data_IF_835315284034
#
_entry.id   IF_835315284034
#
_cell.length_a   1.000
_cell.length_b   1.000
_cell.length_c   1.000
_cell.angle_alpha   90.00
_cell.angle_beta   90.00
_cell.angle_gamma   90.00
#
_symmetry.space_group_name_H-M   'P 1'
#
loop_
_entity.id
_entity.type
_entity.pdbx_description
1 polymer ?
#
# COMPACT_ATOMS: atom_id res chain seq x y z
N UNK A 1 3.78 -38.35 23.50
CA UNK A 1 4.52 -37.58 23.60
C UNK A 1 4.30 -36.24 22.70
N UNK A 2 4.22 -35.35 22.97
CA UNK A 2 3.77 -34.29 22.02
C UNK A 2 4.75 -33.35 21.42
N UNK A 3 4.33 -33.21 19.79
CA UNK A 3 4.97 -31.71 19.44
C UNK A 3 3.58 -30.82 19.17
N UNK A 4 3.77 -30.29 19.96
CA UNK A 4 2.06 -28.78 19.25
C UNK A 4 3.41 -27.97 18.01
N UNK A 5 2.78 -28.53 17.23
CA UNK A 5 3.28 -27.48 15.92
C UNK A 5 2.44 -26.21 16.28
N UNK A 6 3.98 -25.26 16.26
CA UNK A 6 3.46 -24.04 16.36
C UNK A 6 2.91 -23.29 15.32
N UNK A 7 1.49 -23.41 15.23
CA UNK A 7 1.05 -22.03 14.21
C UNK A 7 1.49 -20.72 14.50
N UNK A 8 2.63 -20.73 13.84
CA UNK A 8 3.15 -19.51 13.38
C UNK A 8 1.30 -18.44 13.05
N UNK A 9 1.16 -17.38 13.13
CA UNK A 9 -0.13 -17.37 12.42
C UNK A 9 0.74 -16.58 11.31
N UNK A 10 0.36 -17.11 10.49
CA UNK A 10 0.52 -16.27 8.87
C UNK A 10 -0.73 -15.53 9.01
N UNK A 11 0.43 -14.16 9.59
CA UNK A 11 -1.21 -12.91 9.35
C UNK A 11 -1.43 -13.24 7.69
N UNK A 12 -2.60 -12.66 7.51
CA UNK A 12 -3.32 -12.02 6.46
C UNK A 12 -2.47 -11.28 6.02
N UNK A 13 -2.48 -11.16 4.53
CA UNK A 13 -1.29 -10.03 3.65
C UNK A 13 -1.92 -8.39 4.12
N UNK A 14 -3.32 -8.80 4.42
CA UNK A 14 -4.20 -7.39 5.06
C UNK A 14 -3.58 -6.84 6.30
N UNK A 15 -3.67 -7.53 6.99
CA UNK A 15 -2.87 -7.74 9.08
C UNK A 15 -1.20 -7.15 8.66
N UNK A 16 -0.36 -7.67 7.90
CA UNK A 16 0.60 -7.33 7.53
C UNK A 16 1.25 -6.11 7.28
N UNK A 17 0.21 -5.60 5.85
CA UNK A 17 -0.18 -4.00 5.54
C UNK A 17 -0.46 -3.26 6.26
N UNK A 18 -1.65 -3.54 7.58
CA UNK A 18 -2.00 -2.64 8.49
C UNK A 18 -1.02 -2.48 9.58
N UNK A 19 -0.67 -3.35 9.77
CA UNK A 19 0.73 -3.63 10.93
C UNK A 19 2.22 -2.29 10.45
N UNK A 20 2.03 -2.71 9.15
CA UNK A 20 3.10 -1.92 8.47
C UNK A 20 2.45 -0.61 8.55
N UNK A 21 1.89 0.03 7.92
CA UNK A 21 1.14 1.15 8.50
C UNK A 21 1.34 1.42 9.31
N UNK A 22 0.52 1.01 10.03
CA UNK A 22 0.38 1.87 12.17
C UNK A 22 2.18 1.87 12.25
N UNK A 23 3.14 0.65 11.92
CA UNK A 23 4.59 1.33 12.53
C UNK A 23 5.01 2.39 11.84
N UNK A 24 4.88 2.47 10.68
CA UNK A 24 5.37 4.11 9.88
C UNK A 24 5.02 5.58 10.45
N UNK A 25 3.33 5.02 11.13
CA UNK A 25 2.60 6.15 11.88
C UNK A 25 3.57 6.56 13.35
N UNK A 26 3.79 5.06 13.92
CA UNK A 26 4.32 5.29 15.48
C UNK A 26 5.55 6.36 15.13
N UNK A 27 6.05 6.38 14.11
CA UNK A 27 7.32 7.28 14.27
C UNK A 27 7.14 8.45 13.84
N UNK A 28 5.90 8.96 14.06
CA UNK A 28 5.84 10.38 13.52
C UNK A 28 5.37 11.39 14.63
N UNK A 29 6.02 12.41 14.82
CA UNK A 29 5.52 13.63 15.97
C UNK A 29 4.07 13.61 15.62
N UNK A 30 2.96 13.79 16.94
CA UNK A 30 1.61 13.13 17.09
C UNK A 30 1.38 14.74 16.50
N UNK A 31 2.01 15.75 16.42
CA UNK A 31 1.64 17.31 16.32
C UNK A 31 1.30 17.29 14.35
N UNK A 32 2.59 16.47 13.80
CA UNK A 32 2.83 16.22 12.54
C UNK A 32 1.76 15.74 11.79
N UNK A 33 1.86 14.18 12.53
CA UNK A 33 0.53 13.54 11.60
C UNK A 33 -0.90 13.77 11.86
N UNK A 34 -1.29 14.64 13.02
CA UNK A 34 -2.16 15.86 12.94
C UNK A 34 -2.69 17.25 11.68
N UNK A 35 -1.13 17.64 11.54
CA UNK A 35 -1.11 18.78 10.50
C UNK A 35 -1.37 18.20 9.28
N UNK A 36 -0.69 16.76 8.87
CA UNK A 36 -0.64 16.06 7.93
C UNK A 36 -2.48 15.79 7.28
N UNK A 37 -2.69 15.21 8.62
CA UNK A 37 -4.54 14.77 8.60
C UNK A 37 -5.80 15.74 7.84
N UNK A 38 -5.20 17.21 8.55
CA UNK A 38 -5.87 18.52 8.35
C UNK A 38 -5.90 18.76 7.39
N UNK A 39 -4.32 19.07 6.36
CA UNK A 39 -3.94 19.59 5.11
C UNK A 39 -4.69 18.02 4.29
N UNK A 40 -4.92 17.15 4.47
CA UNK A 40 -5.40 16.06 3.65
C UNK A 40 -7.03 16.35 4.01
N UNK A 41 -7.63 16.26 4.24
CA UNK A 41 -8.86 16.54 4.11
C UNK A 41 -9.48 18.24 3.70
N UNK A 42 -8.48 19.20 3.81
CA UNK A 42 -8.45 20.42 3.72
C UNK A 42 -8.14 20.22 1.72
N UNK A 43 -7.39 19.43 1.23
CA UNK A 43 -7.52 19.26 -0.54
C UNK A 43 -8.25 18.54 -0.84
N UNK A 44 -8.75 17.45 -0.13
CA UNK A 44 -9.70 16.23 -0.70
C UNK A 44 -11.59 17.54 -1.01
N UNK A 45 -11.69 18.22 -0.05
CA UNK A 45 -12.93 19.05 0.06
C UNK A 45 -12.20 20.40 -1.17
N UNK A 46 -11.49 21.23 -1.11
CA UNK A 46 -10.85 21.86 -1.68
C UNK A 46 -10.50 21.83 -3.66
N UNK A 47 -11.66 22.68 -4.50
CA UNK A 47 -11.37 22.48 -5.99
C UNK A 47 -9.64 23.12 -6.42
N UNK A 48 -8.62 23.32 -5.85
CA UNK A 48 -7.46 23.90 -6.02
C UNK A 48 -6.81 23.48 -6.61
N UNK A 49 -6.32 23.26 -7.90
CA UNK A 49 -5.41 22.22 -8.56
C UNK A 49 -3.82 23.02 -8.18
N UNK A 50 -3.52 22.43 -7.35
CA UNK A 50 -1.83 22.88 -7.12
C UNK A 50 -0.99 21.95 -8.11
N UNK A 51 -0.42 22.93 -8.87
CA UNK A 51 0.81 22.58 -9.90
C UNK A 51 2.02 21.67 -9.02
N UNK A 52 1.85 21.41 -8.11
CA UNK A 52 2.51 20.51 -6.94
C UNK A 52 1.91 19.53 -6.86
N UNK A 53 2.52 18.46 -6.52
CA UNK A 53 2.39 17.21 -5.49
C UNK A 53 1.57 17.68 -4.12
N UNK A 54 0.09 16.89 -3.92
CA UNK A 54 -0.15 17.01 -2.53
C UNK A 54 0.48 16.03 -1.45
N UNK A 55 1.03 15.21 -1.96
CA UNK A 55 2.02 14.56 -0.88
C UNK A 55 3.53 14.85 -1.33
N UNK A 56 3.65 16.16 -0.29
CA UNK A 56 4.90 16.96 -0.48
C UNK A 56 5.99 16.47 0.80
N UNK A 57 5.79 15.68 2.03
CA UNK A 57 6.00 15.43 2.99
C UNK A 57 6.26 13.77 3.24
N UNK A 58 6.96 13.45 4.23
CA UNK A 58 6.94 11.85 4.60
C UNK A 58 5.69 11.53 5.69
N UNK A 59 5.51 12.80 6.45
CA UNK A 59 4.54 12.60 7.18
C UNK A 59 2.85 12.31 6.65
N UNK A 60 2.48 13.42 5.51
CA UNK A 60 1.32 12.90 4.45
C UNK A 60 1.42 11.63 3.91
N UNK A 61 2.90 11.22 3.30
CA UNK A 61 2.50 10.16 2.32
C UNK A 61 2.00 9.37 3.36
N UNK A 62 2.52 8.99 4.62
CA UNK A 62 2.26 7.81 5.41
C UNK A 62 0.95 7.55 6.00
N UNK A 63 0.32 9.32 6.54
CA UNK A 63 -1.09 9.49 6.67
C UNK A 63 -1.95 9.00 5.74
N UNK A 64 -1.58 9.56 4.43
CA UNK A 64 -2.26 9.06 2.96
C UNK A 64 -2.64 7.67 3.21
N UNK A 65 -1.29 6.92 3.20
CA UNK A 65 -1.37 5.57 2.67
C UNK A 65 -2.18 4.60 3.65
N UNK A 66 -2.07 5.11 5.50
CA UNK A 66 -2.65 4.39 6.39
C UNK A 66 -3.97 4.67 6.26
N UNK A 67 -4.70 5.87 5.27
CA UNK A 67 -6.29 6.38 5.31
C UNK A 67 -6.54 5.33 4.24
N UNK A 68 -5.89 5.48 2.79
CA UNK A 68 -6.19 5.19 1.60
C UNK A 68 -5.95 3.49 1.30
N UNK A 69 -4.50 3.25 1.32
CA UNK A 69 -3.94 2.04 0.83
C UNK A 69 -4.96 0.75 1.07
N UNK A 70 -5.05 0.12 2.64
CA UNK A 70 -5.69 -0.62 3.07
C UNK A 70 -7.28 -0.62 2.24
N UNK A 71 -7.73 0.05 1.82
CA UNK A 71 -9.41 0.24 0.66
C UNK A 71 -8.91 -0.46 -0.43
N UNK A 72 -7.45 0.52 -0.96
CA UNK A 72 -7.25 0.15 -2.48
C UNK A 72 -6.52 -1.15 -2.52
N UNK A 73 -6.13 -1.92 -1.52
CA UNK A 73 -5.17 -3.03 -1.37
C UNK A 73 -6.73 -4.10 -1.65
N UNK A 74 -7.34 -3.91 -0.59
CA UNK A 74 -8.76 -5.21 -1.17
C UNK A 74 -9.29 -4.98 -2.36
N UNK A 75 -9.57 -3.77 -2.95
CA UNK A 75 -9.95 -3.42 -3.72
C UNK A 75 -9.39 -4.56 -5.24
N UNK A 76 -8.36 -4.13 -5.03
CA UNK A 76 -7.06 -4.35 -6.08
C UNK A 76 -7.45 -6.32 -6.04
N UNK A 77 -7.08 -6.67 -4.80
CA UNK A 77 -7.04 -8.07 -4.12
C UNK A 77 -8.12 -9.01 -4.81
N UNK A 78 -9.30 -8.62 -5.17
CA UNK A 78 -10.72 -8.45 -4.99
C UNK A 78 -10.78 -9.12 -6.85
N UNK A 79 -10.30 -7.80 -7.43
CA UNK A 79 -10.21 -7.60 -9.21
C UNK A 79 -8.88 -8.94 -9.33
N UNK A 80 -7.73 -8.85 -8.88
CA UNK A 80 -6.67 -9.98 -9.39
C UNK A 80 -7.18 -11.16 -9.12
N UNK A 81 -7.95 -11.91 -7.94
CA UNK A 81 -8.41 -12.41 -7.41
C UNK A 81 -9.40 -13.25 -8.55
N UNK A 82 -10.40 -11.97 -8.94
CA UNK A 82 -11.45 -12.87 -10.11
C UNK A 82 -10.82 -12.94 -11.18
N UNK A 83 -9.88 -12.26 -11.75
CA UNK A 83 -8.74 -12.64 -12.82
C UNK A 83 -8.17 -13.89 -13.28
N UNK A 84 -7.37 -14.42 -11.17
CA UNK A 84 -6.32 -15.62 -11.34
C UNK A 84 -7.83 -16.72 -11.40
N UNK A 85 -8.84 -16.16 -11.09
CA UNK A 85 -10.04 -17.58 -11.02
C UNK A 85 -10.80 -17.63 -12.58
N UNK A 86 -10.71 -16.35 -12.99
CA UNK A 86 -10.98 -16.48 -14.99
C UNK A 86 -10.35 -17.41 -15.94
N UNK A 87 -8.73 -17.66 -15.41
CA UNK A 87 -7.86 -17.84 -16.25
C UNK A 87 -6.60 -18.85 -14.73
N UNK A 88 -7.17 -20.32 -14.88
CA UNK A 88 -6.50 -20.61 -13.80
C UNK A 88 -5.03 -21.44 -14.34
N UNK A 89 -3.95 -21.50 -13.69
CA UNK A 89 -2.76 -21.84 -13.54
C UNK A 89 -1.99 -20.84 -14.73
N UNK A 90 -2.62 -19.36 -14.81
CA UNK A 90 -1.60 -18.16 -15.26
C UNK A 90 -0.92 -17.76 -13.82
N UNK A 91 -0.05 -16.74 -14.19
CA UNK A 91 0.40 -16.13 -13.24
C UNK A 91 1.62 -15.16 -14.37
N UNK A 92 1.02 -13.80 -13.45
CA UNK A 92 1.70 -12.66 -13.92
C UNK A 92 3.43 -12.69 -14.21
N UNK A 93 4.20 -12.85 -15.16
CA UNK A 93 5.62 -12.42 -15.57
C UNK A 93 6.10 -11.30 -14.72
N UNK A 94 5.39 -10.41 -14.81
CA UNK A 94 5.69 -9.27 -14.05
C UNK A 94 4.47 -8.19 -14.01
N UNK A 95 4.91 -6.55 -13.46
CA UNK A 95 3.97 -6.05 -12.84
C UNK A 95 4.26 -4.34 -13.06
N UNK A 96 3.33 -3.83 -14.17
CA UNK A 96 3.67 -2.07 -14.14
C UNK A 96 2.16 -1.81 -13.81
N UNK A 97 2.71 -1.07 -12.35
CA UNK A 97 1.99 -0.26 -11.97
C UNK A 97 1.88 1.42 -11.87
N UNK A 98 1.18 1.94 -12.85
CA UNK A 98 1.04 3.33 -13.76
C UNK A 98 0.04 4.16 -12.23
N UNK A 99 0.78 5.52 -11.84
CA UNK A 99 -0.10 5.84 -10.91
C UNK A 99 -0.09 4.97 -9.75
N UNK A 100 0.70 4.44 -9.31
CA UNK A 100 0.85 3.16 -8.23
C UNK A 100 0.93 3.83 -6.89
N UNK A 101 1.55 4.80 -6.68
CA UNK A 101 1.13 6.01 -5.47
C UNK A 101 2.37 4.74 -4.56
N UNK A 102 2.05 4.61 -3.59
CA UNK A 102 2.53 4.01 -2.40
C UNK A 102 2.47 2.31 -2.33
N UNK A 103 2.02 1.45 -3.92
CA UNK A 103 1.73 0.28 -4.45
C UNK A 103 1.06 -0.94 -3.51
N UNK A 104 -0.17 -0.06 -3.29
CA UNK A 104 -1.36 -1.01 -2.58
C UNK A 104 -1.30 -2.55 -3.40
N UNK A 105 -1.52 -1.82 -5.40
CA UNK A 105 -1.45 -3.47 -6.04
C UNK A 105 -0.26 -4.04 -6.10
N UNK A 106 0.30 -3.18 -5.48
CA UNK A 106 1.96 -4.08 -5.69
C UNK A 106 1.89 -5.32 -4.66
N UNK A 107 1.08 -4.89 -3.09
CA UNK A 107 0.60 -6.16 -2.36
C UNK A 107 -0.55 -6.98 -2.79
N UNK A 108 -1.18 -6.00 -3.76
CA UNK A 108 -2.48 -6.92 -3.69
C UNK A 108 -2.65 -8.20 -4.90
N UNK A 109 -1.13 -7.92 -5.58
CA UNK A 109 -0.51 -8.63 -6.35
C UNK A 109 0.69 -9.98 -6.06
N UNK A 110 1.28 -9.49 -4.85
CA UNK A 110 1.89 -10.54 -3.86
C UNK A 110 1.08 -11.23 -3.19
N UNK A 111 -0.09 -10.94 -3.03
CA UNK A 111 -1.11 -11.43 -1.88
C UNK A 111 -2.10 -12.93 -3.44
N UNK A 112 -2.37 -12.14 -4.45
CA UNK A 112 -3.01 -13.36 -5.06
C UNK A 112 -1.87 -14.22 -5.89
N UNK A 113 -0.82 -14.51 -6.17
CA UNK A 113 0.08 -15.07 -6.91
C UNK A 113 1.30 -15.14 -6.10
N UNK A 114 1.70 -16.25 -5.33
CA UNK A 114 3.29 -16.87 -5.70
C UNK A 114 4.49 -16.83 -6.08
N UNK A 115 5.61 -15.91 -5.31
CA UNK A 115 7.01 -15.76 -5.84
C UNK A 115 7.03 -14.66 -6.22
N UNK A 116 8.33 -14.51 -6.60
CA UNK A 116 8.54 -13.41 -6.90
C UNK A 116 8.73 -12.59 -8.41
N UNK A 117 8.60 -11.48 -8.57
CA UNK A 117 8.56 -10.80 -10.32
C UNK A 117 8.77 -9.76 -9.76
N UNK A 118 9.28 -9.09 -11.41
CA UNK A 118 9.28 -8.16 -11.64
C UNK A 118 8.79 -7.08 -11.62
N UNK A 119 8.49 -5.66 -10.36
CA UNK A 119 7.74 -4.88 -10.08
C UNK A 119 8.19 -3.55 -10.33
N UNK A 120 7.56 -2.71 -11.55
CA UNK A 120 7.69 -1.11 -11.86
C UNK A 120 6.69 -0.21 -11.13
N UNK A 121 6.60 0.71 -10.52
CA UNK A 121 5.35 1.15 -10.35
C UNK A 121 5.93 2.62 -10.74
N UNK A 122 5.41 3.42 -11.65
CA UNK A 122 5.40 4.60 -11.82
C UNK A 122 4.55 5.92 -10.91
N UNK A 123 4.82 6.74 -10.63
CA UNK A 123 4.43 7.71 -10.01
C UNK A 123 4.70 9.02 -10.01
N UNK A 124 4.10 10.40 -9.88
CA UNK A 124 4.86 11.24 -10.25
C UNK A 124 4.89 11.79 -8.74
N UNK A 125 4.29 11.75 -7.88
CA UNK A 125 4.47 11.75 -6.21
C UNK A 125 6.01 10.73 -6.09
N UNK A 126 7.21 11.21 -6.25
CA UNK A 126 8.31 10.65 -5.41
C UNK A 126 8.54 10.34 -4.09
N UNK A 127 7.75 11.05 -2.86
CA UNK A 127 8.02 10.40 -1.56
C UNK A 127 6.73 9.32 -1.44
N UNK A 128 5.37 9.02 -2.45
CA UNK A 128 5.01 7.60 -2.19
C UNK A 128 5.32 6.49 -2.88
N UNK A 129 6.11 6.74 -3.86
CA UNK A 129 7.43 6.07 -4.61
C UNK A 129 7.86 5.23 -3.37
N UNK A 130 8.90 6.23 -2.30
CA UNK A 130 9.75 6.01 -1.61
C UNK A 130 9.14 5.38 -0.25
N UNK A 131 8.27 5.57 -0.13
CA UNK A 131 7.45 5.08 1.02
C UNK A 131 6.79 3.90 0.81
N UNK A 132 6.09 3.37 -0.62
CA UNK A 132 6.21 1.88 -1.17
C UNK A 132 7.20 0.93 -1.37
N UNK A 133 8.62 1.78 -1.34
CA UNK A 133 9.20 0.75 -1.24
C UNK A 133 10.00 0.64 -0.25
N UNK A 134 10.08 1.28 1.01
CA UNK A 134 10.36 0.92 2.00
C UNK A 134 9.25 -0.12 2.63
N UNK A 135 7.90 -0.16 2.43
CA UNK A 135 6.94 -1.14 2.66
C UNK A 135 6.94 -2.43 2.57
N UNK A 136 7.92 -1.95 1.20
CA UNK A 136 7.68 -3.63 0.24
C UNK A 136 9.38 -4.28 0.25
N UNK A 137 9.59 -3.89 1.02
CA UNK A 137 11.38 -4.40 1.56
C UNK A 137 10.93 -5.01 3.45
#
# INVERSE_FOLDING_TARGET
MNNPGVTHPHHAPSEVLRAALASLLDGLPARAAAQSVDRLIGHYRGRTPTGAPVLRDRSDVAAYAAYRMPATFEAMRAALGALAAARPGWTPAGHLDIGGGTGAAVWAAGATWDGERPVTVVDWARPALDLGAELAA
#
